data_IF_080825629863
#
_entry.id   IF_080825629863
#
_cell.length_a   1.000
_cell.length_b   1.000
_cell.length_c   1.000
_cell.angle_alpha   90.00
_cell.angle_beta   90.00
_cell.angle_gamma   90.00
#
_symmetry.space_group_name_H-M   'P 1'
#
loop_
_entity.id
_entity.type
_entity.pdbx_description
1 polymer ?
#
# COMPACT_ATOMS: atom_id res chain seq x y z
N UNK A 1 -1.37 -12.08 -26.88
CA UNK A 1 -2.02 -11.45 -27.00
C UNK A 1 -3.74 -10.99 -26.60
N UNK A 2 -4.26 -12.71 -26.39
CA UNK A 2 -5.74 -12.67 -25.97
C UNK A 2 -5.81 -12.36 -24.05
N UNK A 3 -5.31 -13.22 -23.51
CA UNK A 3 -6.02 -12.37 -22.24
C UNK A 3 -5.77 -11.25 -21.78
N UNK A 4 -4.97 -10.37 -22.06
CA UNK A 4 -4.79 -8.84 -22.00
C UNK A 4 -5.86 -8.00 -22.55
N UNK A 5 -6.81 -8.63 -24.12
CA UNK A 5 -7.99 -8.11 -24.28
C UNK A 5 -9.55 -8.70 -23.48
N UNK A 6 -8.80 -9.68 -22.71
CA UNK A 6 -10.01 -10.55 -21.85
C UNK A 6 -10.40 -9.63 -20.60
N UNK A 7 -9.14 -9.10 -19.67
CA UNK A 7 -9.17 -8.71 -18.46
C UNK A 7 -9.49 -6.81 -19.10
N UNK A 8 -9.25 -6.37 -19.45
CA UNK A 8 -9.87 -5.13 -20.22
C UNK A 8 -11.24 -4.99 -20.59
N UNK A 9 -11.58 -6.28 -21.48
CA UNK A 9 -13.11 -6.17 -21.62
C UNK A 9 -13.75 -6.39 -20.08
N UNK A 10 -13.34 -7.23 -19.40
CA UNK A 10 -13.78 -6.95 -18.07
C UNK A 10 -14.02 -5.94 -17.47
N UNK A 11 -12.88 -5.44 -17.12
CA UNK A 11 -12.40 -3.88 -16.35
C UNK A 11 -13.74 -2.81 -16.97
N UNK A 12 -13.91 -2.80 -18.44
CA UNK A 12 -14.72 -2.37 -19.20
C UNK A 12 -16.29 -2.20 -18.39
N UNK A 13 -16.93 -3.68 -18.34
CA UNK A 13 -18.30 -4.21 -17.87
C UNK A 13 -18.47 -4.02 -16.65
N UNK A 14 -17.45 -4.39 -15.82
CA UNK A 14 -17.28 -3.87 -14.57
C UNK A 14 -18.02 -2.27 -14.01
N UNK A 15 -17.16 -1.47 -14.77
CA UNK A 15 -17.14 -0.13 -15.10
C UNK A 15 -18.59 0.73 -15.51
N UNK A 16 -19.28 -0.20 -16.16
CA UNK A 16 -20.67 0.29 -16.81
C UNK A 16 -21.61 -0.12 -15.88
N UNK A 17 -21.59 -1.11 -14.89
CA UNK A 17 -22.44 -1.60 -13.94
C UNK A 17 -22.16 -1.65 -12.75
N UNK A 18 -22.74 -0.44 -11.76
CA UNK A 18 -22.66 -0.38 -10.15
C UNK A 18 -22.89 -1.30 -9.47
N UNK A 19 -23.70 -2.47 -10.26
CA UNK A 19 -24.12 -4.17 -9.28
C UNK A 19 -22.49 -4.49 -9.35
N UNK A 20 -21.79 -4.72 -10.76
CA UNK A 20 -20.99 -5.77 -10.84
C UNK A 20 -20.07 -5.08 -10.23
N UNK A 21 -20.04 -3.83 -10.41
CA UNK A 21 -18.60 -3.74 -9.36
C UNK A 21 -18.15 -4.01 -7.85
N UNK A 22 -19.65 -4.06 -7.68
CA UNK A 22 -19.92 -4.59 -5.73
C UNK A 22 -19.50 -6.04 -5.76
N UNK A 23 -20.43 -6.59 -6.57
CA UNK A 23 -20.43 -8.56 -6.78
C UNK A 23 -18.88 -8.28 -6.87
N UNK A 24 -18.05 -8.27 -7.67
CA UNK A 24 -16.92 -8.60 -8.22
C UNK A 24 -15.49 -8.29 -7.23
N UNK A 25 -16.08 -6.96 -6.54
CA UNK A 25 -14.83 -6.63 -5.66
C UNK A 25 -15.25 -6.95 -4.33
N UNK A 26 -16.30 -7.63 -3.67
CA UNK A 26 -16.73 -8.65 -3.01
C UNK A 26 -16.25 -9.61 -2.88
N UNK A 27 -16.48 -10.52 -4.06
CA UNK A 27 -15.93 -11.75 -4.89
C UNK A 27 -14.41 -11.92 -4.40
N UNK A 28 -13.86 -11.06 -4.64
CA UNK A 28 -12.80 -10.67 -4.47
C UNK A 28 -11.95 -10.45 -3.29
N UNK A 29 -12.47 -9.97 -2.81
CA UNK A 29 -12.44 -9.59 -0.77
C UNK A 29 -12.31 -10.60 -0.13
N UNK A 30 -12.86 -11.62 -0.40
CA UNK A 30 -13.21 -13.07 0.46
C UNK A 30 -12.11 -13.99 -0.03
N UNK A 31 -11.64 -14.07 -1.28
CA UNK A 31 -10.62 -15.06 -2.06
C UNK A 31 -9.06 -14.51 -1.30
N UNK A 32 -8.40 -15.61 -0.69
CA UNK A 32 -7.24 -15.50 -0.48
C UNK A 32 -6.48 -15.38 -1.61
N UNK A 33 -4.92 -14.00 -0.83
CA UNK A 33 -4.00 -14.05 -2.44
C UNK A 33 -4.74 -13.12 -3.20
N UNK A 34 -5.85 -13.09 -3.58
CA UNK A 34 -6.94 -12.25 -4.54
C UNK A 34 -7.45 -10.76 -4.18
N UNK A 35 -7.53 -10.67 -2.53
CA UNK A 35 -7.83 -9.25 -1.62
C UNK A 35 -7.00 -8.16 -2.43
N UNK A 36 -6.24 -8.08 -3.09
CA UNK A 36 -5.26 -7.14 -3.22
C UNK A 36 -5.98 -6.77 -4.72
N UNK A 37 -6.73 -7.74 -5.47
CA UNK A 37 -7.53 -7.08 -6.73
C UNK A 37 -8.77 -6.47 -6.31
N UNK A 38 -9.33 -6.80 -5.60
CA UNK A 38 -10.46 -6.45 -4.63
C UNK A 38 -10.31 -4.63 -4.82
N UNK A 39 -8.96 -4.58 -3.88
CA UNK A 39 -8.78 -3.05 -3.57
C UNK A 39 -8.79 -2.27 -4.85
N UNK A 40 -8.05 -3.11 -6.00
CA UNK A 40 -7.85 -2.63 -7.44
C UNK A 40 -9.03 -2.26 -8.21
N UNK A 41 -10.21 -3.05 -7.64
CA UNK A 41 -11.34 -2.47 -8.65
C UNK A 41 -12.04 -1.26 -7.50
N UNK A 42 -11.88 -1.41 -6.68
CA UNK A 42 -12.17 -0.40 -5.55
C UNK A 42 -11.85 0.96 -6.16
N UNK A 43 -10.24 1.12 -6.32
CA UNK A 43 -9.11 1.86 -7.38
C UNK A 43 -9.90 2.33 -8.35
N UNK A 44 -10.30 1.43 -9.53
CA UNK A 44 -10.15 1.75 -10.80
C UNK A 44 -11.52 2.45 -10.69
N UNK A 45 -12.98 1.62 -10.09
CA UNK A 45 -13.97 2.48 -9.99
C UNK A 45 -13.89 3.95 -9.49
N UNK A 46 -13.13 4.09 -8.65
CA UNK A 46 -12.53 5.30 -7.49
C UNK A 46 -12.15 6.57 -8.61
N UNK A 47 -11.00 6.48 -9.22
CA UNK A 47 -10.25 6.88 -10.67
C UNK A 47 -10.65 7.57 -11.45
N UNK A 48 -11.93 6.30 -12.31
CA UNK A 48 -12.79 6.80 -12.91
C UNK A 48 -14.15 7.86 -12.86
N UNK A 49 -14.89 6.96 -11.53
CA UNK A 49 -16.29 7.33 -11.64
C UNK A 49 -16.15 8.54 -10.27
N UNK A 50 -15.08 8.47 -9.46
CA UNK A 50 -14.83 9.08 -8.34
C UNK A 50 -14.91 8.42 -6.99
N UNK A 51 -15.05 9.84 -5.87
CA UNK A 51 -15.51 9.46 -4.31
C UNK A 51 -16.14 8.85 -4.10
N UNK A 52 -17.95 8.98 -4.62
CA UNK A 52 -18.83 8.13 -4.26
C UNK A 52 -18.95 7.14 -4.65
N UNK A 53 -18.95 7.12 -6.28
CA UNK A 53 -18.68 5.58 -6.93
C UNK A 53 -17.85 4.72 -5.98
N UNK A 54 -16.66 5.09 -6.30
CA UNK A 54 -15.54 4.58 -4.97
C UNK A 54 -15.89 4.15 -3.85
N UNK A 55 -16.47 4.97 -3.10
CA UNK A 55 -16.98 4.44 -2.31
C UNK A 55 -18.41 3.46 -1.48
N UNK A 56 -18.69 3.75 -2.41
CA UNK A 56 -20.03 2.58 -2.65
C UNK A 56 -19.94 1.11 -2.95
N UNK A 57 -18.40 1.18 -3.55
CA UNK A 57 -17.57 -0.09 -4.01
C UNK A 57 -16.95 -0.83 -2.49
N UNK A 58 -16.56 0.43 -2.11
CA UNK A 58 -15.57 0.24 -1.14
C UNK A 58 -15.99 -0.64 0.39
N UNK A 59 -17.40 0.50 0.51
CA UNK A 59 -17.93 -0.34 1.79
C UNK A 59 -18.45 -1.88 1.65
N UNK A 60 -19.09 -2.31 0.89
CA UNK A 60 -19.64 -3.73 0.97
C UNK A 60 -18.06 -4.33 0.95
N UNK A 61 -17.03 -4.15 -0.08
CA UNK A 61 -15.99 -5.19 0.09
C UNK A 61 -15.29 -4.72 1.17
N UNK A 62 -15.06 -4.32 1.41
CA UNK A 62 -14.85 -4.00 3.34
C UNK A 62 -15.45 -4.38 4.51
N UNK A 63 -16.43 -4.44 4.40
CA UNK A 63 -17.13 -5.39 5.42
C UNK A 63 -17.24 -6.36 5.64
N UNK A 64 -17.13 -7.19 4.00
CA UNK A 64 -17.35 -8.45 3.89
C UNK A 64 -15.78 -9.15 4.19
N UNK A 65 -14.69 -8.18 3.62
CA UNK A 65 -13.46 -8.96 3.74
C UNK A 65 -13.42 -8.69 5.38
N UNK A 66 -13.67 -8.01 6.08
CA UNK A 66 -13.63 -8.19 7.64
C UNK A 66 -14.00 -9.85 8.35
N UNK A 67 -15.43 -10.33 7.92
CA UNK A 67 -15.85 -11.72 8.31
C UNK A 67 -15.12 -13.10 8.07
N UNK A 68 -14.38 -13.16 7.24
CA UNK A 68 -13.30 -13.94 7.46
C UNK A 68 -12.07 -14.02 8.65
N UNK A 69 -11.68 -12.31 8.26
CA UNK A 69 -10.55 -12.11 9.16
C UNK A 69 -11.06 -11.88 10.77
N UNK A 70 -12.73 -12.06 10.97
CA UNK A 70 -12.99 -11.98 12.75
C UNK A 70 -13.39 -13.38 12.85
N UNK A 71 -12.95 -14.87 11.95
CA UNK A 71 -12.88 -16.13 12.81
C UNK A 71 -11.52 -16.33 13.42
N UNK A 72 -10.56 -15.10 13.01
CA UNK A 72 -9.19 -15.49 13.17
C UNK A 72 -8.54 -14.68 14.14
N UNK A 73 -9.05 -13.26 14.38
CA UNK A 73 -8.55 -12.06 14.85
C UNK A 73 -9.99 -11.96 16.03
N UNK A 74 -9.80 -10.96 16.66
CA UNK A 74 -10.68 -10.11 17.81
C UNK A 74 -10.96 -9.01 17.05
N UNK A 75 -12.75 -9.30 17.14
CA UNK A 75 -13.07 -7.46 16.15
C UNK A 75 -12.72 -6.26 16.02
N UNK A 76 -12.10 -6.21 16.69
CA UNK A 76 -11.30 -4.60 17.02
C UNK A 76 -9.99 -4.78 15.74
N UNK A 77 -9.12 -6.07 15.85
CA UNK A 77 -8.21 -6.08 15.05
C UNK A 77 -8.84 -6.50 13.85
N UNK A 78 -9.66 -7.01 13.37
CA UNK A 78 -10.21 -7.91 12.05
C UNK A 78 -10.19 -6.24 10.99
N UNK A 79 -11.17 -5.10 11.54
CA UNK A 79 -11.54 -3.80 11.38
C UNK A 79 -10.37 -3.04 10.98
N UNK A 80 -9.41 -2.65 12.23
CA UNK A 80 -8.18 -2.40 12.04
C UNK A 80 -7.55 -2.55 10.36
N UNK A 81 -7.32 -3.98 10.50
CA UNK A 81 -6.41 -4.91 9.22
C UNK A 81 -7.31 -4.25 8.06
N UNK A 82 -8.58 -4.22 7.94
CA UNK A 82 -9.38 -4.49 6.89
C UNK A 82 -9.57 -2.74 6.59
N UNK A 83 -9.71 -1.79 7.14
CA UNK A 83 -9.27 -0.43 7.20
C UNK A 83 -7.85 0.13 6.73
N UNK A 84 -6.99 -0.73 7.22
CA UNK A 84 -5.54 -0.79 6.92
C UNK A 84 -5.33 -1.44 4.91
N UNK A 85 -5.78 -2.50 4.92
CA UNK A 85 -5.92 -2.53 3.60
C UNK A 85 -6.65 -1.99 2.35
N UNK A 86 -7.70 -1.13 2.56
CA UNK A 86 -8.31 -0.21 1.48
C UNK A 86 -7.99 1.10 1.44
N UNK A 87 -8.47 1.68 2.96
CA UNK A 87 -8.15 3.02 3.19
C UNK A 87 -6.92 3.63 2.14
N UNK A 88 -5.96 2.99 2.53
CA UNK A 88 -4.80 4.15 1.61
C UNK A 88 -4.72 3.67 0.34
N UNK A 89 -5.14 3.07 -0.79
CA UNK A 89 -5.24 2.88 -1.63
C UNK A 89 -6.52 3.54 -2.41
N UNK A 90 -7.59 3.95 -1.30
CA UNK A 90 -8.80 4.56 -1.97
C UNK A 90 -8.02 6.13 -1.66
N UNK A 91 -7.81 6.78 -1.03
CA UNK A 91 -6.86 7.74 -0.84
C UNK A 91 -6.57 8.45 -1.76
N UNK A 92 -5.32 7.37 -2.10
CA UNK A 92 -4.49 7.50 -3.05
C UNK A 92 -4.89 7.55 -4.00
N UNK A 93 -5.84 6.89 -4.52
CA UNK A 93 -6.51 7.06 -5.55
C UNK A 93 -7.28 8.38 -6.18
N UNK A 94 -7.82 9.32 -5.29
CA UNK A 94 -8.51 10.24 -5.30
C UNK A 94 -7.32 11.09 -5.29
N UNK A 95 -6.54 11.22 -4.84
CA UNK A 95 -5.42 12.13 -5.23
C UNK A 95 -4.53 11.99 -6.80
N UNK A 96 -4.55 10.54 -6.76
CA UNK A 96 -4.06 10.29 -8.50
C UNK A 96 -4.83 10.93 -9.42
N UNK A 97 -6.41 10.73 -8.98
CA UNK A 97 -7.58 11.10 -9.96
C UNK A 97 -7.44 12.88 -10.19
N UNK A 98 -6.70 13.37 -9.19
CA UNK A 98 -7.54 14.92 -9.65
C UNK A 98 -5.83 15.75 -10.14
N UNK A 99 -5.05 14.76 -10.22
CA UNK A 99 -3.54 15.22 -9.96
C UNK A 99 -2.76 14.90 -10.79
N UNK A 100 -3.09 13.71 -11.71
CA UNK A 100 -1.89 12.35 -12.33
C UNK A 100 -0.74 12.76 -11.74
N UNK A 101 -0.68 12.30 -10.52
CA UNK A 101 0.91 12.57 -10.29
C UNK A 101 1.24 11.41 -8.69
N UNK A 102 1.51 10.85 -9.55
CA UNK A 102 2.32 9.42 -8.63
C UNK A 102 2.92 9.98 -7.10
N UNK A 103 3.47 11.00 -7.02
CA UNK A 103 4.31 11.77 -6.30
C UNK A 103 3.06 12.13 -5.33
N UNK A 104 1.57 12.34 -5.71
CA UNK A 104 0.58 12.81 -4.54
C UNK A 104 0.02 11.34 -4.14
N UNK A 105 -0.43 10.08 -4.58
CA UNK A 105 -0.30 8.93 -4.49
C UNK A 105 0.79 8.62 -3.16
N UNK A 106 1.98 8.65 -3.51
CA UNK A 106 3.01 8.16 -2.38
C UNK A 106 2.72 9.20 -1.40
N UNK A 107 2.71 10.51 -1.38
CA UNK A 107 2.41 11.32 -0.91
C UNK A 107 1.29 11.12 0.45
N UNK A 108 0.02 10.34 -0.28
CA UNK A 108 -1.27 9.61 0.95
C UNK A 108 -0.73 8.60 1.56
N UNK A 109 0.04 7.90 0.82
CA UNK A 109 0.48 6.59 1.84
C UNK A 109 1.20 6.92 2.79
N UNK A 110 1.92 8.18 2.62
CA UNK A 110 2.96 8.55 3.75
C UNK A 110 2.24 8.86 4.95
N UNK A 111 1.43 9.62 4.78
CA UNK A 111 0.84 10.50 5.39
C UNK A 111 -0.04 9.80 6.72
N UNK A 112 -0.76 8.86 5.80
CA UNK A 112 -1.62 8.05 6.73
C UNK A 112 -1.19 6.61 7.21
N UNK A 113 0.48 6.26 6.73
CA UNK A 113 1.12 5.51 7.12
C UNK A 113 1.62 5.69 8.48
N UNK A 114 1.99 7.12 8.50
CA UNK A 114 2.45 8.00 9.66
C UNK A 114 1.75 8.52 10.69
N UNK A 115 0.16 8.98 10.37
CA UNK A 115 -0.56 8.65 11.09
C UNK A 115 -1.00 7.53 11.70
N UNK A 116 -1.59 6.85 10.99
CA UNK A 116 -1.18 5.28 11.81
C UNK A 116 -0.44 4.29 12.62
N UNK A 117 0.54 5.04 12.50
CA UNK A 117 1.66 4.83 13.31
C UNK A 117 1.64 5.49 14.67
N UNK A 118 1.35 7.20 14.51
CA UNK A 118 1.58 8.05 15.56
C UNK A 118 -0.07 7.59 16.37
N UNK A 119 -1.01 6.95 15.67
CA UNK A 119 -2.05 7.02 16.60
C UNK A 119 -2.06 5.40 17.40
N UNK A 120 -1.52 4.34 16.69
CA UNK A 120 -1.27 2.88 17.89
C UNK A 120 -0.25 3.02 18.38
N UNK A 121 0.44 4.04 18.72
CA UNK A 121 1.66 4.68 19.70
C UNK A 121 1.17 5.16 20.90
N UNK A 122 0.22 6.08 20.86
CA UNK A 122 -0.06 6.78 21.31
C UNK A 122 -1.78 6.02 22.23
N UNK A 123 -2.33 5.40 21.33
CA UNK A 123 -3.44 4.75 21.69
C UNK A 123 -3.63 3.12 22.75
N UNK A 124 -2.69 2.80 22.05
CA UNK A 124 -2.25 1.17 22.11
C UNK A 124 -0.67 1.30 22.61
N UNK A 125 -0.14 1.77 23.60
CA UNK A 125 1.37 1.37 23.86
C UNK A 125 1.83 -0.22 24.00
N UNK A 126 3.01 -0.30 23.46
CA UNK A 126 3.21 -1.43 23.85
C UNK A 126 2.62 -2.56 22.69
N UNK A 127 1.81 -2.44 21.85
CA UNK A 127 1.13 -3.26 20.47
C UNK A 127 2.50 -3.76 19.79
N UNK A 128 3.60 -2.58 19.35
CA UNK A 128 4.70 -2.93 18.28
C UNK A 128 5.50 -4.35 19.13
N UNK A 129 5.98 -3.83 20.49
CA UNK A 129 6.91 -5.16 21.23
C UNK A 129 6.17 -5.98 21.08
N UNK A 130 4.77 -6.14 21.73
CA UNK A 130 3.66 -7.27 21.66
C UNK A 130 3.85 -8.21 20.59
N UNK A 131 3.48 -7.17 19.79
CA UNK A 131 3.50 -8.37 18.18
C UNK A 131 4.73 -8.84 17.69
N UNK A 132 5.71 -8.15 17.56
CA UNK A 132 7.03 -8.69 17.85
C UNK A 132 7.44 -9.59 18.81
N UNK A 133 7.10 -9.71 19.65
CA UNK A 133 7.17 -11.21 20.28
C UNK A 133 6.14 -12.21 20.13
N UNK A 134 5.54 -12.16 19.24
CA UNK A 134 4.58 -13.40 18.72
C UNK A 134 5.03 -13.53 17.76
N UNK A 135 5.61 -12.43 16.70
CA UNK A 135 6.75 -13.19 15.35
C UNK A 135 8.06 -13.80 16.08
N UNK A 136 8.66 -13.75 17.15
CA UNK A 136 9.52 -13.94 17.44
C UNK A 136 9.69 -15.66 18.16
N UNK A 137 8.65 -15.38 18.61
CA UNK A 137 7.37 -17.16 18.99
C UNK A 137 7.53 -17.86 17.94
N UNK A 138 6.72 -17.57 16.88
CA UNK A 138 6.63 -18.34 15.94
C UNK A 138 8.26 -18.31 14.95
N UNK A 139 9.34 -17.64 15.09
CA UNK A 139 10.48 -18.12 14.26
C UNK A 139 11.19 -18.64 14.87
N UNK A 140 10.90 -18.91 15.97
CA UNK A 140 12.14 -20.17 17.40
C UNK A 140 11.57 -20.73 16.91
N UNK A 141 10.58 -21.03 16.27
CA UNK A 141 10.13 -22.75 15.83
C UNK A 141 10.74 -23.47 14.46
N UNK A 142 11.69 -22.01 14.05
CA UNK A 142 12.72 -22.56 12.69
C UNK A 142 14.05 -21.88 13.00
N UNK A 143 14.34 -22.33 14.92
CA UNK A 143 15.62 -22.01 15.20
C UNK A 143 16.93 -21.77 14.59
N UNK A 144 17.31 -22.48 13.16
CA UNK A 144 19.41 -23.13 12.95
C UNK A 144 19.67 -21.94 12.17
N UNK A 145 18.46 -21.08 11.84
CA UNK A 145 19.30 -19.94 10.70
C UNK A 145 19.67 -18.41 11.43
N UNK A 146 18.50 -17.98 12.74
CA UNK A 146 18.64 -16.48 12.75
C UNK A 146 19.17 -16.42 14.36
N UNK A 147 19.66 -17.17 15.19
CA UNK A 147 20.24 -16.58 16.28
C UNK A 147 21.49 -15.63 16.21
N UNK A 148 22.57 -15.90 15.90
CA UNK A 148 24.07 -14.80 16.12
C UNK A 148 23.47 -13.70 15.73
N UNK A 149 23.13 -12.89 14.73
CA UNK A 149 22.89 -11.66 14.31
C UNK A 149 21.67 -11.05 14.88
N UNK A 150 20.99 -11.37 15.80
CA UNK A 150 20.04 -10.41 16.39
C UNK A 150 19.75 -10.13 17.87
N UNK A 151 21.27 -11.09 18.35
CA UNK A 151 21.31 -10.75 20.27
C UNK A 151 21.68 -9.58 20.79
N UNK A 152 22.75 -8.36 19.41
CA UNK A 152 23.51 -7.62 19.80
C UNK A 152 22.73 -6.35 20.03
N UNK A 153 21.61 -5.97 18.79
CA UNK A 153 20.48 -5.55 19.10
C UNK A 153 19.04 -5.27 19.63
N UNK A 154 19.18 -4.11 20.13
CA UNK A 154 17.92 -3.59 21.63
C UNK A 154 16.95 -4.01 21.23
N UNK A 155 16.22 -5.15 21.46
CA UNK A 155 14.98 -5.76 21.31
C UNK A 155 13.83 -4.90 20.34
N UNK A 156 13.83 -3.39 21.02
CA UNK A 156 12.65 -2.57 21.04
C UNK A 156 12.96 -1.75 19.58
N UNK A 157 14.10 -1.69 19.33
CA UNK A 157 14.23 -0.90 18.58
C UNK A 157 14.53 -1.73 16.82
N UNK A 158 14.46 -3.43 17.03
CA UNK A 158 13.89 -4.13 16.10
C UNK A 158 12.48 -4.26 16.11
N UNK A 159 11.67 -4.63 17.00
CA UNK A 159 10.20 -4.41 17.25
C UNK A 159 10.07 -3.04 16.15
N UNK A 160 9.81 -1.71 16.43
CA UNK A 160 9.53 -0.70 15.69
C UNK A 160 10.19 -1.04 14.15
N UNK A 161 11.08 -1.69 13.91
CA UNK A 161 11.74 -1.82 12.37
C UNK A 161 10.88 -2.52 11.82
N UNK A 162 10.72 -4.08 12.32
CA UNK A 162 9.72 -4.91 12.25
C UNK A 162 8.50 -4.11 11.91
N UNK A 163 7.90 -3.86 12.70
CA UNK A 163 6.52 -2.64 12.35
C UNK A 163 6.57 -1.88 11.11
N UNK A 164 7.41 -1.46 11.23
CA UNK A 164 7.63 -0.33 10.02
C UNK A 164 7.75 -1.32 8.30
N UNK A 165 8.49 -2.46 8.49
CA UNK A 165 8.58 -3.39 7.41
C UNK A 165 7.25 -3.85 7.11
N UNK A 166 5.75 -4.41 8.20
CA UNK A 166 4.91 -4.97 8.20
C UNK A 166 4.06 -3.82 7.31
N UNK A 167 4.18 -2.54 7.65
CA UNK A 167 3.34 -1.18 6.78
C UNK A 167 3.65 -1.07 5.74
N UNK A 168 4.99 -0.94 5.15
CA UNK A 168 5.56 -1.23 3.83
C UNK A 168 5.11 -2.07 2.83
N UNK A 169 4.97 -3.15 3.72
CA UNK A 169 4.28 -5.00 2.75
C UNK A 169 2.81 -4.65 2.64
N UNK A 170 2.06 -3.71 3.35
CA UNK A 170 0.80 -3.37 3.04
C UNK A 170 0.58 -2.42 1.80
N UNK A 171 1.47 -1.43 2.17
CA UNK A 171 1.69 -0.13 0.89
C UNK A 171 2.13 -0.38 -0.25
N UNK A 172 3.10 -2.02 -0.18
CA UNK A 172 3.42 -2.03 -1.48
C UNK A 172 2.65 -2.83 -1.88
N UNK A 173 1.38 -3.35 -1.29
CA UNK A 173 0.40 -4.65 -2.06
C UNK A 173 -0.67 -3.24 -2.55
N UNK A 174 -1.05 -2.22 -1.43
CA UNK A 174 -1.90 -0.80 -2.09
C UNK A 174 -1.27 -0.60 -3.51
N UNK A 175 -0.16 -0.28 -3.02
CA UNK A 175 0.72 0.41 -4.79
C UNK A 175 0.50 -0.63 -5.83
N UNK A 176 0.66 -1.75 -5.90
CA UNK A 176 -0.10 -2.81 -7.17
C UNK A 176 -1.03 -2.67 -7.38
N UNK A 177 -2.10 -3.31 -6.23
CA UNK A 177 -3.18 -2.60 -6.93
C UNK A 177 -3.62 -1.36 -7.84
N UNK A 178 -2.83 -0.20 -7.01
CA UNK A 178 -3.45 0.77 -7.71
C UNK A 178 -2.89 1.07 -8.98
N UNK A 179 -1.62 0.57 -9.10
CA UNK A 179 -0.99 0.48 -10.50
C UNK A 179 -1.45 -0.44 -11.19
N UNK A 180 -2.29 -1.54 -10.61
CA UNK A 180 -2.87 -2.43 -11.60
C UNK A 180 -5.12 -1.53 -12.16
N UNK A 181 -4.91 -1.00 -11.30
CA UNK A 181 -6.08 -0.21 -11.30
C UNK A 181 -6.00 1.37 -12.78
N UNK A 182 -4.92 2.09 -12.15
CA UNK A 182 -4.33 3.13 -13.32
C UNK A 182 -3.86 2.27 -14.82
N UNK A 183 -3.15 1.25 -14.91
CA UNK A 183 -2.59 0.51 -15.95
C UNK A 183 -4.22 0.28 -17.18
N UNK A 184 -5.31 -0.47 -16.48
CA UNK A 184 -6.77 -0.52 -16.84
C UNK A 184 -7.27 0.23 -16.98
N UNK A 185 -6.85 0.93 -16.67
CA UNK A 185 -8.11 2.82 -17.25
C UNK A 185 -7.26 3.29 -17.74
N UNK A 186 -6.02 3.24 -18.02
CA UNK A 186 -5.71 4.67 -19.13
C UNK A 186 -5.40 3.34 -20.12
N UNK A 187 -5.46 2.20 -20.69
CA UNK A 187 -5.89 1.64 -21.49
C UNK A 187 -6.93 1.21 -22.02
N UNK A 188 -7.92 1.59 -21.19
CA UNK A 188 -9.63 1.84 -21.87
C UNK A 188 -9.89 3.37 -22.12
N UNK A 189 -9.49 4.43 -21.69
CA UNK A 189 -9.74 5.74 -21.46
C UNK A 189 -8.75 6.67 -21.92
N UNK A 190 -7.63 6.61 -21.75
CA UNK A 190 -6.19 6.98 -22.29
C UNK A 190 -5.09 6.44 -22.75
N UNK A 191 -5.24 5.72 -23.53
CA UNK A 191 -3.75 4.32 -24.31
C UNK A 191 -2.57 5.17 -23.91
N UNK A 192 -1.75 4.46 -23.37
CA UNK A 192 -0.14 5.48 -23.12
C UNK A 192 -0.02 6.45 -21.61
N UNK A 193 -1.58 6.96 -21.71
CA UNK A 193 -1.38 8.03 -19.66
C UNK A 193 -0.09 7.02 -18.55
N UNK A 194 -0.68 5.84 -18.85
CA UNK A 194 -0.45 5.56 -17.16
C UNK A 194 1.19 5.37 -17.38
N UNK A 195 1.91 4.90 -18.82
CA UNK A 195 3.65 5.21 -18.58
C UNK A 195 3.74 6.20 -19.11
N UNK A 196 3.34 7.38 -19.18
CA UNK A 196 3.83 9.07 -19.07
C UNK A 196 3.76 8.91 -17.81
N UNK A 197 2.95 8.76 -16.96
CA UNK A 197 2.91 9.19 -15.21
C UNK A 197 4.10 8.78 -14.62
N UNK A 198 4.36 7.54 -15.53
CA UNK A 198 5.21 6.49 -14.56
C UNK A 198 6.46 7.21 -14.95
N UNK A 199 6.95 7.54 -16.02
CA UNK A 199 8.25 8.39 -16.67
C UNK A 199 8.45 9.54 -16.01
N UNK A 200 7.06 10.41 -15.45
CA UNK A 200 7.30 11.69 -14.82
C UNK A 200 7.60 11.63 -13.29
N UNK A 201 7.49 10.14 -13.09
CA UNK A 201 7.84 10.18 -11.34
C UNK A 201 8.97 10.48 -11.16
N UNK A 202 8.80 11.53 -10.56
CA UNK A 202 10.62 11.91 -9.82
C UNK A 202 10.41 12.30 -8.40
N UNK A 203 11.41 12.08 -7.79
CA UNK A 203 11.94 12.70 -6.07
C UNK A 203 11.53 14.15 -6.08
N UNK A 204 10.73 15.28 -5.42
CA UNK A 204 11.09 16.30 -5.36
C UNK A 204 12.05 16.57 -3.89
N UNK A 205 11.85 17.57 -3.83
CA UNK A 205 12.96 18.38 -3.21
C UNK A 205 11.83 18.32 -1.24
N UNK A 206 10.73 18.36 -1.77
CA UNK A 206 9.87 17.75 -0.40
C UNK A 206 10.52 16.53 0.49
N UNK A 207 10.33 15.97 -0.47
CA UNK A 207 10.57 14.06 -0.40
C UNK A 207 12.10 14.07 0.13
N UNK A 208 12.97 14.55 -0.12
CA UNK A 208 14.06 14.75 0.08
C UNK A 208 14.63 15.09 1.75
N UNK A 209 13.71 16.54 2.00
CA UNK A 209 13.39 16.80 3.18
C UNK A 209 13.08 15.83 4.18
N UNK A 210 12.27 15.38 3.76
CA UNK A 210 11.10 13.96 5.15
C UNK A 210 11.91 12.82 4.87
N UNK A 211 13.29 12.88 4.01
CA UNK A 211 13.96 11.25 3.92
C UNK A 211 15.23 12.25 4.92
N UNK A 212 15.95 13.16 4.94
CA UNK A 212 16.57 13.38 5.87
C UNK A 212 16.01 13.98 7.36
N UNK A 213 15.00 14.54 7.42
CA UNK A 213 14.24 14.59 8.99
C UNK A 213 13.87 13.10 9.49
N UNK A 214 13.48 12.09 8.64
CA UNK A 214 13.34 11.07 9.35
C UNK A 214 14.30 10.00 9.29
N UNK A 215 15.58 10.23 8.56
CA UNK A 215 16.81 9.86 8.91
C UNK A 215 17.48 10.13 10.07
N UNK A 216 17.48 11.52 10.54
CA UNK A 216 17.93 12.18 11.80
C UNK A 216 17.45 12.01 12.83
N UNK A 217 15.59 11.42 12.88
CA UNK A 217 14.79 11.43 14.08
C UNK A 217 15.22 9.96 14.06
N UNK A 218 15.53 8.90 13.25
CA UNK A 218 15.67 7.54 13.76
C UNK A 218 16.77 7.00 13.77
N UNK A 219 17.98 8.33 13.66
CA UNK A 219 19.31 8.49 14.33
C UNK A 219 19.03 8.86 15.88
N UNK A 220 18.47 9.94 16.28
CA UNK A 220 18.11 9.91 17.87
C UNK A 220 17.55 9.18 18.68
N UNK A 221 16.79 7.65 17.91
CA UNK A 221 15.86 6.68 18.07
C UNK A 221 14.40 6.70 18.82
N UNK A 222 13.61 7.65 17.59
CA UNK A 222 12.16 8.69 17.57
C UNK A 222 11.64 7.05 17.21
N UNK A 223 10.92 6.46 18.21
CA UNK A 223 10.00 5.29 17.42
C UNK A 223 9.44 5.37 16.23
N UNK A 224 8.86 6.78 16.59
CA UNK A 224 7.82 6.86 15.37
C UNK A 224 8.30 6.69 13.89
N UNK A 225 9.69 7.84 14.01
CA UNK A 225 10.54 7.81 12.52
C UNK A 225 11.22 6.42 12.17
N UNK A 226 11.71 6.07 13.24
CA UNK A 226 12.10 3.96 12.88
C UNK A 226 10.79 3.49 11.82
N UNK A 227 9.59 3.73 12.92
CA UNK A 227 8.63 3.05 11.79
C UNK A 227 8.40 3.35 10.62
N UNK A 228 8.59 4.67 10.25
CA UNK A 228 8.14 5.00 8.93
C UNK A 228 9.52 5.12 7.83
N UNK A 229 10.84 5.08 8.43
CA UNK A 229 11.80 4.59 7.77
C UNK A 229 11.92 4.03 6.40
N UNK A 230 11.76 2.63 6.67
CA UNK A 230 11.43 1.58 5.55
C UNK A 230 10.47 2.22 4.04
N UNK A 231 9.17 2.60 4.78
CA UNK A 231 7.99 3.48 3.35
C UNK A 231 8.94 4.32 2.90
N UNK A 232 9.83 5.56 3.36
CA UNK A 232 10.88 6.64 2.67
C UNK A 232 11.41 6.02 2.13
N UNK A 233 12.43 4.73 2.29
CA UNK A 233 13.17 4.51 1.83
C UNK A 233 13.06 3.88 0.84
N UNK A 234 12.00 3.15 0.61
CA UNK A 234 11.20 2.57 -0.35
C UNK A 234 10.66 2.97 -1.51
N UNK A 235 10.40 4.33 -1.12
CA UNK A 235 9.63 5.86 -2.10
C UNK A 235 11.39 6.13 -2.97
N UNK A 236 12.29 6.27 -2.21
CA UNK A 236 13.58 6.56 -2.93
C UNK A 236 14.27 5.57 -3.60
N UNK A 237 14.10 4.87 -3.36
CA UNK A 237 14.64 3.59 -4.43
C UNK A 237 13.36 3.60 -5.51
N UNK A 238 12.43 3.57 -5.36
CA UNK A 238 11.20 3.66 -6.50
C UNK A 238 11.68 4.84 -7.46
N UNK A 239 11.94 5.79 -7.30
CA UNK A 239 12.08 7.13 -7.78
C UNK A 239 13.67 6.86 -8.14
N UNK A 240 15.01 6.21 -7.82
CA UNK A 240 16.20 6.22 -8.00
C UNK A 240 16.40 5.31 -9.34
N UNK A 241 15.35 3.74 -9.32
CA UNK A 241 14.78 3.32 -10.74
C UNK A 241 14.66 4.26 -11.72
N UNK A 242 13.40 4.33 -11.40
CA UNK A 242 12.67 5.57 -12.54
C UNK A 242 13.38 6.61 -13.29
N UNK A 243 15.11 6.99 -12.82
CA UNK A 243 15.91 7.53 -12.97
C UNK A 243 16.55 6.92 -14.29
N UNK A 244 17.07 6.31 -13.84
CA UNK A 244 18.32 4.88 -14.05
C UNK A 244 17.39 4.07 -15.38
N UNK A 245 15.77 3.80 -15.30
CA UNK A 245 15.57 3.57 -16.60
C UNK A 245 15.14 4.33 -17.77
N UNK A 246 15.02 5.79 -17.25
CA UNK A 246 14.98 6.81 -18.51
C UNK A 246 16.30 6.73 -18.85
N UNK A 247 17.68 7.07 -18.48
CA UNK A 247 19.03 7.48 -18.70
C UNK A 247 18.59 6.44 -19.88
N UNK A 248 18.28 5.27 -19.59
CA UNK A 248 18.69 4.00 -20.76
C UNK A 248 17.50 4.38 -21.58
N UNK A 249 17.02 4.25 -21.70
CA UNK A 249 15.99 4.43 -22.62
C UNK A 249 15.86 5.76 -23.81
N UNK A 250 16.93 6.85 -22.79
CA UNK A 250 17.16 8.30 -23.70
C UNK A 250 18.31 7.62 -24.50
N UNK A 251 19.67 6.54 -24.19
CA UNK A 251 20.48 6.45 -24.52
C UNK A 251 20.24 5.23 -25.99
N UNK A 252 18.67 4.44 -26.31
CA UNK A 252 18.66 3.89 -27.27
C UNK A 252 18.01 4.03 -28.22
N UNK A 253 18.40 6.18 -28.27
CA UNK A 253 17.71 6.33 -29.37
C UNK A 253 18.75 7.66 -29.96
#
# INVERSE_FOLDING_TARGET
MRAGNFITKQCKVILESKRQSIVYAVIFSILPFASWLSVALVSLVTLRKGAKSGFDVLLPALVIHSVPLMMLIPLSGALINTLIAYLPCYFAALGLRNTERWQVAAGVFFVLAFLGCLLIQLWIPGFIVEQFKLFKMILAQYQELVEPALNDINSVILAQLFFGIQILSVLVSATISLMFARAMQAKLFLPGGFRNELMAFRSGRLSFLVFLGVSLATFYEIPLAMNVLPIVLCYFLASGFGLVYFIFLVRDK
#
